data_IF_862773443137
#
_entry.id   IF_862773443137
#
_cell.length_a   1.000
_cell.length_b   1.000
_cell.length_c   1.000
_cell.angle_alpha   90.00
_cell.angle_beta   90.00
_cell.angle_gamma   90.00
#
_symmetry.space_group_name_H-M   'P 1'
#
loop_
_entity.id
_entity.type
_entity.pdbx_description
1 polymer ?
#
# COMPACT_ATOMS: atom_id res chain seq x y z
N UNK A 1 -4.19 66.96 22.49
CA UNK A 1 -2.79 66.27 23.57
C UNK A 1 -3.62 65.90 24.69
N UNK A 2 -3.91 64.45 25.46
CA UNK A 2 -3.98 64.42 26.66
C UNK A 2 -2.45 64.52 27.46
N UNK A 3 -2.92 65.79 28.62
CA UNK A 3 -2.00 65.72 29.42
C UNK A 3 -1.81 64.56 30.58
N UNK A 4 -0.89 63.72 30.28
CA UNK A 4 -0.69 62.46 31.23
C UNK A 4 -0.71 62.87 32.33
N UNK A 5 -2.04 62.81 33.78
CA UNK A 5 -2.29 62.73 35.20
C UNK A 5 -0.67 62.18 35.61
N UNK A 6 0.46 62.75 36.51
CA UNK A 6 1.51 62.50 36.53
C UNK A 6 0.61 61.77 37.95
N UNK A 7 0.72 60.53 38.26
CA UNK A 7 0.69 59.64 39.50
C UNK A 7 1.57 60.06 40.80
N UNK A 8 1.21 60.98 41.51
CA UNK A 8 2.39 61.48 42.32
C UNK A 8 3.03 60.32 43.76
N UNK A 9 3.24 59.18 43.19
CA UNK A 9 3.82 58.34 43.90
C UNK A 9 4.71 57.21 43.15
N UNK A 10 4.90 57.68 41.69
CA UNK A 10 6.03 56.89 40.95
C UNK A 10 7.85 57.69 41.45
N UNK A 11 8.50 56.56 42.27
CA UNK A 11 9.78 57.20 42.33
C UNK A 11 10.61 56.60 41.97
N UNK A 12 11.45 57.69 40.94
CA UNK A 12 12.75 57.83 40.27
C UNK A 12 13.95 56.59 41.02
N UNK A 13 14.57 55.94 40.45
CA UNK A 13 15.58 54.62 40.72
C UNK A 13 16.75 56.07 41.50
N UNK A 14 17.77 55.22 42.12
CA UNK A 14 18.77 56.15 42.87
C UNK A 14 19.53 56.75 41.91
N UNK A 15 19.81 56.33 41.00
CA UNK A 15 20.70 56.37 39.41
C UNK A 15 19.39 57.96 39.05
N UNK A 16 18.98 57.59 39.09
CA UNK A 16 17.96 58.45 38.37
C UNK A 16 17.48 59.61 39.05
N UNK A 17 17.49 59.55 40.21
CA UNK A 17 17.08 60.89 41.24
C UNK A 17 19.05 61.39 41.35
N UNK A 18 19.72 60.72 41.48
CA UNK A 18 20.99 61.71 41.74
C UNK A 18 21.11 62.47 40.27
N UNK A 19 20.66 61.93 39.59
CA UNK A 19 21.05 62.44 37.32
C UNK A 19 19.77 63.63 37.45
N UNK A 20 18.44 63.41 37.82
CA UNK A 20 17.24 64.53 37.99
C UNK A 20 18.03 65.56 39.32
N UNK A 21 18.79 66.36 40.30
CA UNK A 21 19.46 66.65 40.55
C UNK A 21 20.58 67.15 40.62
N UNK A 22 21.10 66.38 39.36
CA UNK A 22 22.22 67.29 39.00
C UNK A 22 21.57 67.89 37.59
N UNK A 23 20.85 67.73 37.29
CA UNK A 23 20.07 68.50 36.28
C UNK A 23 19.83 69.76 37.18
N UNK A 24 18.39 69.67 37.90
CA UNK A 24 18.08 70.51 39.15
C UNK A 24 18.94 71.71 39.20
N UNK A 25 20.05 71.25 39.89
CA UNK A 25 21.19 72.03 40.54
C UNK A 25 21.75 73.19 39.17
N UNK A 26 21.86 72.80 37.54
CA UNK A 26 22.57 73.14 36.95
C UNK A 26 21.37 74.14 36.42
N UNK A 27 19.98 73.91 36.71
CA UNK A 27 18.93 75.02 36.41
C UNK A 27 18.80 75.82 37.67
N UNK A 28 18.98 75.99 38.44
CA UNK A 28 19.51 76.73 39.84
C UNK A 28 20.40 77.94 39.77
N UNK A 29 21.69 76.82 39.38
CA UNK A 29 22.99 77.97 38.97
C UNK A 29 22.52 78.93 37.85
N UNK A 30 21.49 78.74 36.69
CA UNK A 30 21.01 79.26 35.44
C UNK A 30 20.11 80.55 35.89
N UNK A 31 19.67 80.01 37.27
CA UNK A 31 18.64 81.21 37.39
C UNK A 31 19.29 82.29 38.61
N UNK A 32 20.17 81.55 39.54
CA UNK A 32 21.03 82.96 40.01
C UNK A 32 21.67 83.47 39.56
N UNK A 33 22.54 83.16 38.47
CA UNK A 33 23.21 83.52 37.52
C UNK A 33 22.41 84.99 36.91
N UNK A 34 21.26 84.90 36.57
CA UNK A 34 20.14 85.84 36.22
C UNK A 34 19.39 86.53 36.96
N UNK A 35 19.63 86.67 38.44
CA UNK A 35 19.28 87.47 39.26
C UNK A 35 20.49 88.53 39.65
N UNK A 36 21.92 87.72 39.37
CA UNK A 36 22.96 88.41 39.59
C UNK A 36 22.83 89.87 38.43
N UNK A 37 22.37 88.94 37.16
CA UNK A 37 23.08 90.28 36.05
C UNK A 37 21.76 91.25 36.67
N UNK A 38 20.28 91.62 36.56
CA UNK A 38 19.53 92.46 37.14
C UNK A 38 19.08 92.86 38.38
N UNK A 39 19.34 93.93 38.62
CA UNK A 39 19.38 94.46 39.87
C UNK A 39 17.76 94.78 40.42
N UNK A 40 17.12 93.87 39.94
CA UNK A 40 15.33 93.83 40.02
C UNK A 40 15.09 92.66 41.38
N UNK A 41 15.44 92.74 42.33
CA UNK A 41 15.00 91.95 44.00
C UNK A 41 13.46 92.22 43.97
N UNK A 42 12.68 92.97 43.23
CA UNK A 42 11.35 93.23 42.48
C UNK A 42 10.48 92.00 41.59
N UNK A 43 11.86 91.26 40.98
CA UNK A 43 11.34 89.87 40.35
C UNK A 43 11.47 88.76 40.69
N UNK A 44 12.59 88.73 41.66
CA UNK A 44 12.80 87.53 42.98
C UNK A 44 11.77 86.30 42.36
N UNK A 45 10.29 86.36 43.07
CA UNK A 45 9.48 86.15 43.37
C UNK A 45 8.94 85.39 41.65
N UNK A 46 9.15 86.25 41.06
CA UNK A 46 8.43 85.39 39.32
C UNK A 46 9.64 84.11 39.33
N UNK A 47 10.69 84.92 39.09
CA UNK A 47 11.17 84.24 38.93
C UNK A 47 11.68 82.58 39.74
N UNK A 48 11.61 82.80 40.54
CA UNK A 48 11.58 81.47 42.02
C UNK A 48 10.51 80.75 41.45
N UNK A 49 9.07 81.27 41.15
CA UNK A 49 7.93 80.81 40.72
C UNK A 49 8.26 80.25 39.37
N UNK A 50 8.62 80.87 38.31
CA UNK A 50 9.00 80.27 37.11
C UNK A 50 10.34 79.07 37.64
N UNK A 51 11.53 78.61 38.04
CA UNK A 51 12.29 77.88 38.62
C UNK A 51 11.66 76.72 38.88
N UNK A 52 10.26 76.53 40.08
CA UNK A 52 9.83 75.55 40.62
C UNK A 52 8.53 75.10 39.47
N UNK A 53 8.68 75.91 38.19
CA UNK A 53 7.45 75.32 36.90
C UNK A 53 8.46 74.65 36.42
N UNK A 54 9.41 74.76 36.05
CA UNK A 54 10.96 74.66 35.33
C UNK A 54 11.27 73.00 35.96
N UNK A 55 11.46 72.59 37.35
CA UNK A 55 11.86 71.88 38.25
C UNK A 55 10.80 70.63 38.26
N UNK A 56 9.65 71.00 38.13
CA UNK A 56 8.12 70.28 38.18
C UNK A 56 8.12 69.68 36.84
N UNK A 57 7.94 70.37 35.56
CA UNK A 57 8.36 69.91 34.14
C UNK A 57 9.57 68.79 34.14
N UNK A 58 10.46 69.21 34.60
CA UNK A 58 11.89 68.72 34.31
C UNK A 58 11.57 66.96 35.17
N UNK A 59 10.89 67.12 36.67
CA UNK A 59 10.61 65.57 36.91
C UNK A 59 9.46 65.11 35.98
N UNK A 60 8.39 65.66 35.58
CA UNK A 60 7.49 64.97 34.81
C UNK A 60 8.31 64.33 33.48
N UNK A 61 8.88 64.91 32.96
CA UNK A 61 10.08 64.47 32.00
C UNK A 61 10.88 63.52 32.30
N UNK A 62 11.62 63.05 33.62
CA UNK A 62 12.20 62.32 34.10
C UNK A 62 11.24 61.26 33.94
N UNK A 63 10.18 61.11 34.66
CA UNK A 63 9.41 59.89 35.07
C UNK A 63 8.79 59.42 33.71
N UNK A 64 8.47 59.87 32.83
CA UNK A 64 8.24 59.71 31.59
C UNK A 64 8.96 59.16 30.56
N UNK A 65 9.92 59.01 30.84
CA UNK A 65 11.38 58.72 29.69
C UNK A 65 12.02 56.99 30.49
N UNK A 66 11.52 57.23 32.38
CA UNK A 66 11.50 56.12 33.13
C UNK A 66 10.52 54.88 32.69
N UNK A 67 9.34 55.33 32.61
CA UNK A 67 7.92 54.60 32.48
C UNK A 67 8.34 53.83 31.04
N UNK A 68 8.59 54.75 29.73
CA UNK A 68 9.23 54.20 28.87
C UNK A 68 10.05 53.31 28.53
N UNK A 69 10.98 53.65 29.73
CA UNK A 69 12.43 52.53 29.63
C UNK A 69 11.87 50.92 29.89
N UNK A 70 10.95 51.19 31.59
CA UNK A 70 10.70 50.21 31.70
C UNK A 70 9.47 49.27 31.10
N UNK A 71 8.46 50.03 30.44
CA UNK A 71 8.17 49.24 29.05
C UNK A 71 8.51 48.95 27.92
N UNK A 72 9.72 49.41 27.39
CA UNK A 72 10.85 48.79 26.55
C UNK A 72 11.48 47.48 27.60
N UNK A 73 11.92 47.52 28.25
CA UNK A 73 12.66 46.34 29.02
C UNK A 73 11.64 45.25 29.27
N UNK A 74 10.03 45.43 29.75
CA UNK A 74 9.36 44.65 29.54
C UNK A 74 8.98 43.71 28.35
N UNK A 75 8.68 45.07 27.08
CA UNK A 75 8.78 44.46 26.08
C UNK A 75 10.11 43.38 25.08
N UNK A 76 10.93 43.42 25.88
CA UNK A 76 12.19 43.21 25.79
C UNK A 76 12.09 41.67 26.14
N UNK A 77 11.83 41.59 27.42
CA UNK A 77 11.27 40.40 28.27
C UNK A 77 10.29 39.77 26.83
N UNK A 78 9.27 39.79 26.68
CA UNK A 78 7.78 39.41 25.97
C UNK A 78 8.92 38.89 24.69
N UNK A 79 9.80 39.23 23.98
CA UNK A 79 10.42 39.15 22.74
C UNK A 79 10.50 38.11 22.81
N UNK A 80 11.68 38.02 23.98
CA UNK A 80 13.10 36.79 24.33
C UNK A 80 12.34 35.76 24.56
N UNK A 81 11.15 36.23 24.85
CA UNK A 81 10.15 34.53 25.33
C UNK A 81 9.32 34.02 24.00
N UNK A 82 9.17 34.95 23.42
CA UNK A 82 8.51 34.74 21.89
C UNK A 82 9.63 34.55 21.22
N UNK A 83 10.56 34.50 21.01
CA UNK A 83 11.62 33.80 20.09
C UNK A 83 12.17 32.57 20.96
N UNK A 84 11.97 32.06 21.88
CA UNK A 84 12.56 30.84 22.48
C UNK A 84 11.45 29.96 22.09
N UNK A 85 10.04 30.54 22.70
CA UNK A 85 8.83 29.77 22.02
C UNK A 85 8.88 29.14 20.44
N UNK A 86 9.14 30.38 19.49
CA UNK A 86 9.60 29.88 18.10
C UNK A 86 10.19 28.90 18.06
N UNK A 87 11.43 29.17 18.62
CA UNK A 87 12.76 27.75 18.32
C UNK A 87 12.22 26.86 18.39
N UNK A 88 11.14 26.61 19.72
CA UNK A 88 11.17 25.30 20.30
C UNK A 88 9.94 24.61 19.43
N UNK A 89 8.57 25.50 18.86
CA UNK A 89 8.07 25.45 18.28
C UNK A 89 8.76 24.96 16.78
N UNK A 90 10.13 25.04 16.55
CA UNK A 90 10.26 24.98 14.93
C UNK A 90 10.93 23.15 15.20
N UNK A 91 11.49 23.44 16.45
CA UNK A 91 12.23 21.85 17.08
C UNK A 91 11.25 21.19 16.87
N UNK A 92 10.22 21.38 17.09
CA UNK A 92 8.95 20.05 17.68
C UNK A 92 8.33 20.07 15.91
N UNK A 93 8.56 21.05 14.79
CA UNK A 93 8.04 20.55 13.80
C UNK A 93 9.44 19.90 12.62
N UNK A 94 10.34 20.10 13.01
CA UNK A 94 11.42 19.31 12.51
C UNK A 94 11.18 17.56 12.84
N UNK A 95 11.28 17.98 13.95
CA UNK A 95 10.84 16.56 14.72
C UNK A 95 9.92 15.30 14.44
N UNK A 96 8.42 16.24 13.97
CA UNK A 96 7.40 15.75 13.12
C UNK A 96 7.38 15.26 11.99
N UNK A 97 8.55 16.17 11.02
CA UNK A 97 8.56 16.31 9.84
C UNK A 97 9.78 14.73 9.73
N UNK A 98 10.22 14.74 10.50
CA UNK A 98 11.27 13.86 10.50
C UNK A 98 10.77 12.10 11.01
N UNK A 99 9.41 12.00 11.50
CA UNK A 99 8.90 10.57 12.44
C UNK A 99 8.03 10.54 10.92
N UNK A 100 7.22 11.43 10.06
CA UNK A 100 6.65 11.67 8.94
C UNK A 100 6.94 10.62 7.93
N UNK A 101 8.64 11.18 7.39
CA UNK A 101 9.36 10.76 6.49
C UNK A 101 9.44 9.59 6.60
N UNK A 102 10.13 9.21 8.21
CA UNK A 102 10.76 7.52 8.16
C UNK A 102 8.97 6.46 8.26
N UNK A 103 7.96 7.36 8.28
CA UNK A 103 6.74 6.61 8.47
C UNK A 103 6.35 6.30 6.59
N UNK A 104 6.25 7.14 5.75
CA UNK A 104 6.43 6.78 4.43
C UNK A 104 7.16 6.25 3.98
N UNK A 105 8.26 6.42 4.22
CA UNK A 105 9.60 5.11 3.81
C UNK A 105 9.53 4.03 4.13
N UNK A 106 9.02 3.55 5.71
CA UNK A 106 8.48 2.42 5.96
C UNK A 106 7.17 1.23 5.36
N UNK A 107 6.34 2.44 4.91
CA UNK A 107 4.97 2.19 4.56
C UNK A 107 5.26 1.72 3.11
N UNK A 108 5.90 2.55 2.19
CA UNK A 108 6.17 2.35 0.87
C UNK A 108 6.79 0.95 1.04
N UNK A 109 7.98 0.57 1.68
CA UNK A 109 9.15 -0.53 1.71
C UNK A 109 7.90 -1.92 2.23
N UNK A 110 7.13 -1.64 3.18
CA UNK A 110 6.38 -2.55 3.56
C UNK A 110 5.18 -2.91 2.07
N UNK A 111 4.68 -1.40 1.48
CA UNK A 111 3.83 -1.65 0.39
C UNK A 111 4.16 -2.77 -0.78
N UNK A 112 5.63 -1.89 -0.95
CA UNK A 112 6.46 -3.06 -2.84
C UNK A 112 6.53 -4.31 -1.96
N UNK A 113 6.89 -4.80 -0.83
CA UNK A 113 6.91 -6.43 -0.32
C UNK A 113 5.49 -6.41 -0.32
N UNK A 114 4.24 -6.49 -0.27
CA UNK A 114 3.19 -6.76 0.11
C UNK A 114 2.56 -7.20 -1.36
N UNK A 115 2.81 -5.94 -2.66
CA UNK A 115 2.74 -6.29 -3.91
C UNK A 115 3.56 -7.77 -4.51
N UNK A 116 4.62 -7.42 -4.19
CA UNK A 116 5.61 -8.57 -4.98
C UNK A 116 5.17 -9.89 -4.52
N UNK A 117 4.78 -10.07 -3.47
CA UNK A 117 4.28 -10.88 -2.79
C UNK A 117 2.47 -11.45 -3.53
N UNK A 118 1.89 -10.53 -3.57
CA UNK A 118 0.61 -10.80 -4.09
C UNK A 118 0.61 -11.04 -6.07
N UNK A 119 1.32 -10.08 -6.30
CA UNK A 119 2.05 -10.91 -7.31
C UNK A 119 2.87 -12.29 -7.67
N UNK A 120 3.45 -12.55 -6.74
CA UNK A 120 3.93 -14.26 -6.62
C UNK A 120 3.42 -14.96 -6.47
N UNK A 121 2.39 -14.77 -5.42
CA UNK A 121 1.36 -15.81 -5.69
C UNK A 121 0.08 -15.80 -6.46
N UNK A 122 -0.34 -14.91 -7.29
CA UNK A 122 -1.21 -14.57 -8.21
C UNK A 122 -0.24 -15.16 -9.56
N UNK A 123 0.68 -15.53 -10.14
CA UNK A 123 1.39 -16.46 -11.08
C UNK A 123 1.29 -18.09 -10.14
N UNK A 124 1.55 -18.36 -9.02
CA UNK A 124 1.28 -19.37 -8.79
C UNK A 124 -0.39 -19.95 -9.17
N UNK A 125 -1.10 -19.07 -8.92
CA UNK A 125 -2.49 -19.48 -9.08
C UNK A 125 -2.70 -19.90 -10.41
N UNK A 126 -2.11 -19.07 -11.79
CA UNK A 126 -2.73 -18.88 -12.74
C UNK A 126 -1.80 -20.61 -13.43
N UNK A 127 -0.55 -20.24 -12.88
CA UNK A 127 0.01 -21.96 -13.07
C UNK A 127 -0.87 -23.28 -12.33
N UNK A 128 -1.35 -22.97 -11.29
CA UNK A 128 -1.88 -24.10 -10.66
C UNK A 128 -3.24 -24.46 -11.50
N UNK A 129 -3.59 -23.35 -11.83
CA UNK A 129 -5.36 -23.31 -12.82
C UNK A 129 -4.69 -24.63 -14.09
N UNK A 130 -3.40 -23.58 -14.72
CA UNK A 130 -3.14 -24.49 -15.88
C UNK A 130 -2.90 -25.61 -15.70
N UNK A 131 -1.98 -26.42 -14.42
CA UNK A 131 -2.09 -27.84 -14.33
C UNK A 131 -3.72 -28.34 -14.08
N UNK A 132 -4.60 -27.55 -13.24
CA UNK A 132 -5.78 -28.10 -13.00
C UNK A 132 -6.26 -28.46 -14.39
N UNK A 133 -6.61 -27.75 -15.46
CA UNK A 133 -7.22 -28.02 -17.08
C UNK A 133 -6.25 -28.94 -17.69
N UNK A 134 -4.87 -28.61 -17.79
CA UNK A 134 -4.02 -30.25 -18.16
C UNK A 134 -4.76 -31.78 -17.53
N UNK A 135 -5.00 -31.65 -16.25
CA UNK A 135 -5.08 -33.09 -15.67
C UNK A 135 -6.84 -33.47 -16.11
N UNK A 136 -7.09 -32.46 -16.06
CA UNK A 136 -8.50 -32.67 -16.97
C UNK A 136 -8.42 -33.18 -17.89
N UNK A 137 -8.05 -32.27 -18.85
CA UNK A 137 -7.87 -33.22 -20.16
C UNK A 137 -7.35 -34.50 -20.41
N UNK A 138 -6.52 -34.71 -19.70
CA UNK A 138 -5.85 -35.99 -19.73
C UNK A 138 -6.78 -37.28 -19.22
N UNK A 139 -7.74 -37.06 -18.28
CA UNK A 139 -8.48 -37.54 -17.57
C UNK A 139 -9.79 -37.61 -18.80
N UNK A 140 -9.80 -36.46 -19.38
CA UNK A 140 -10.54 -36.60 -20.98
C UNK A 140 -10.37 -37.33 -21.81
N UNK A 141 -9.26 -37.53 -21.96
CA UNK A 141 -8.09 -38.13 -22.97
C UNK A 141 -8.12 -39.97 -22.66
N UNK A 142 -8.06 -40.26 -21.47
CA UNK A 142 -7.99 -41.45 -21.09
C UNK A 142 -9.20 -42.20 -21.14
N UNK A 143 -10.27 -41.51 -20.85
CA UNK A 143 -12.07 -41.69 -20.53
C UNK A 143 -12.34 -41.89 -22.14
N UNK A 144 -11.85 -41.59 -22.94
CA UNK A 144 -11.68 -41.45 -24.55
C UNK A 144 -11.56 -42.95 -24.80
N UNK A 145 -10.17 -43.11 -24.33
CA UNK A 145 -9.26 -44.32 -24.76
C UNK A 145 -10.08 -45.62 -24.41
N UNK A 146 -10.67 -45.45 -23.02
CA UNK A 146 -10.96 -46.66 -22.51
C UNK A 146 -12.79 -47.04 -22.85
N UNK A 147 -13.36 -46.12 -23.69
CA UNK A 147 -14.22 -46.29 -24.47
C UNK A 147 -13.99 -46.71 -25.75
N UNK A 148 -13.10 -46.36 -26.56
CA UNK A 148 -12.73 -46.92 -28.01
C UNK A 148 -11.98 -48.15 -27.75
N UNK A 149 -11.14 -48.54 -26.58
CA UNK A 149 -10.37 -50.17 -26.49
C UNK A 149 -11.84 -50.93 -26.27
N UNK A 150 -13.17 -50.47 -25.44
CA UNK A 150 -13.86 -51.28 -25.47
C UNK A 150 -14.51 -51.74 -26.63
N UNK A 151 -14.95 -50.80 -27.02
CA UNK A 151 -15.73 -51.05 -28.57
C UNK A 151 -14.60 -51.19 -29.40
N UNK A 152 -13.43 -51.57 -29.76
CA UNK A 152 -12.45 -52.30 -30.50
C UNK A 152 -12.74 -53.84 -29.63
N UNK A 153 -12.44 -54.35 -28.75
CA UNK A 153 -12.30 -55.05 -28.64
C UNK A 153 -13.45 -56.20 -28.49
N UNK A 154 -14.83 -55.57 -28.35
CA UNK A 154 -16.22 -56.10 -28.98
C UNK A 154 -15.94 -56.40 -30.34
N UNK A 155 -15.79 -55.35 -30.87
CA UNK A 155 -15.69 -55.59 -32.54
C UNK A 155 -14.87 -56.92 -33.17
N UNK A 156 -13.96 -56.84 -32.10
CA UNK A 156 -12.43 -57.98 -32.26
C UNK A 156 -13.86 -59.25 -32.23
N UNK A 157 -14.01 -59.38 -30.85
CA UNK A 157 -15.21 -60.77 -30.49
C UNK A 157 -15.96 -60.70 -31.16
N UNK A 158 -16.32 -59.70 -32.45
CA UNK A 158 -17.88 -59.93 -33.11
C UNK A 158 -17.35 -61.04 -34.50
N UNK A 159 -16.09 -60.16 -34.91
CA UNK A 159 -15.17 -60.84 -36.12
C UNK A 159 -14.78 -62.01 -35.65
N UNK A 160 -14.26 -62.47 -34.55
CA UNK A 160 -13.88 -64.07 -34.24
C UNK A 160 -15.21 -64.67 -34.13
N UNK A 161 -16.29 -64.19 -33.46
CA UNK A 161 -17.65 -65.38 -33.80
C UNK A 161 -18.22 -65.02 -35.45
N UNK A 162 -17.72 -64.28 -35.92
CA UNK A 162 -18.50 -64.49 -36.92
C UNK A 162 -17.52 -65.72 -38.16
N UNK A 163 -15.63 -65.18 -37.39
CA UNK A 163 -15.08 -66.23 -38.70
C UNK A 163 -15.02 -67.16 -37.84
N UNK A 164 -15.23 -68.03 -36.63
CA UNK A 164 -16.02 -69.50 -35.89
C UNK A 164 -16.85 -69.67 -36.58
N UNK A 165 -18.24 -69.34 -36.64
CA UNK A 165 -19.44 -69.49 -37.51
C UNK A 165 -19.23 -69.88 -38.59
N UNK A 166 -18.31 -69.30 -39.76
CA UNK A 166 -18.00 -69.54 -41.17
C UNK A 166 -17.55 -70.85 -41.16
N UNK A 167 -16.22 -71.19 -39.72
CA UNK A 167 -15.02 -71.72 -40.00
C UNK A 167 -16.30 -73.58 -39.68
N UNK A 168 -17.44 -73.10 -39.13
CA UNK A 168 -18.30 -74.32 -38.38
C UNK A 168 -19.19 -74.81 -39.57
N UNK A 169 -19.54 -73.61 -40.03
CA UNK A 169 -20.77 -73.77 -41.33
C UNK A 169 -19.72 -74.46 -42.88
N UNK A 170 -18.39 -74.05 -43.19
CA UNK A 170 -17.42 -74.44 -44.29
C UNK A 170 -17.65 -76.53 -43.38
N UNK A 171 -16.90 -76.67 -42.38
CA UNK A 171 -16.64 -77.82 -41.91
C UNK A 171 -18.31 -78.92 -41.99
N UNK A 172 -19.12 -78.28 -41.80
CA UNK A 172 -20.50 -79.25 -41.58
C UNK A 172 -21.23 -79.35 -43.49
N UNK A 173 -20.45 -78.49 -44.35
CA UNK A 173 -20.71 -78.37 -45.92
C UNK A 173 -19.46 -79.52 -46.22
N UNK A 174 -18.26 -79.63 -45.95
CA UNK A 174 -17.28 -80.24 -45.95
C UNK A 174 -17.62 -82.03 -46.09
N UNK A 175 -18.64 -81.88 -44.62
CA UNK A 175 -18.86 -83.06 -44.21
C UNK A 175 -20.12 -83.88 -44.71
N UNK A 176 -21.07 -83.14 -45.15
CA UNK A 176 -21.76 -83.61 -45.76
C UNK A 176 -21.80 -83.58 -47.24
N UNK A 177 -20.66 -82.90 -48.01
CA UNK A 177 -20.62 -83.32 -49.30
C UNK A 177 -19.58 -84.92 -49.28
N UNK A 178 -18.87 -85.22 -48.11
CA UNK A 178 -18.06 -86.47 -48.07
C UNK A 178 -19.46 -87.43 -47.46
N UNK A 179 -19.96 -87.12 -46.87
CA UNK A 179 -21.11 -88.06 -46.95
C UNK A 179 -21.90 -88.86 -47.82
N UNK A 180 -22.08 -87.34 -49.19
CA UNK A 180 -22.57 -87.46 -50.43
C UNK A 180 -22.07 -88.60 -50.86
N UNK A 181 -20.54 -88.31 -50.95
CA UNK A 181 -19.35 -88.92 -51.87
C UNK A 181 -19.37 -90.38 -51.27
N UNK A 182 -19.26 -91.06 -50.17
CA UNK A 182 -19.19 -92.40 -49.36
C UNK A 182 -20.61 -92.69 -50.29
N UNK A 183 -21.46 -92.40 -50.17
CA UNK A 183 -23.07 -93.12 -50.76
C UNK A 183 -22.88 -92.94 -52.21
N UNK A 184 -22.50 -92.36 -53.32
CA UNK A 184 -22.27 -92.45 -54.43
C UNK A 184 -21.81 -93.74 -54.70
N UNK A 185 -20.38 -93.84 -53.89
CA UNK A 185 -19.39 -94.72 -54.11
C UNK A 185 -19.89 -95.98 -53.69
N UNK A 186 -20.83 -96.02 -52.56
CA UNK A 186 -21.29 -97.24 -52.08
C UNK A 186 -22.50 -97.91 -53.47
N UNK A 187 -23.21 -96.85 -53.74
CA UNK A 187 -24.57 -96.95 -54.79
C UNK A 187 -23.65 -97.51 -56.20
N UNK A 188 -22.53 -97.10 -56.70
CA UNK A 188 -21.64 -97.59 -57.78
C UNK A 188 -20.95 -98.85 -57.51
N UNK A 189 -20.74 -99.14 -56.09
CA UNK A 189 -19.99 -100.59 -55.87
C UNK A 189 -21.24 -101.38 -56.01
N UNK A 190 -22.71 -100.88 -55.24
CA UNK A 190 -23.56 -101.83 -55.85
C UNK A 190 -24.19 -102.51 -56.96
N UNK A 191 -24.01 -101.29 -57.58
CA UNK A 191 -24.25 -101.57 -58.89
C UNK A 191 -22.80 -102.27 -60.11
N UNK A 192 -21.93 -102.15 -59.40
CA UNK A 192 -20.45 -103.25 -60.33
C UNK A 192 -20.49 -104.44 -59.52
N UNK A 193 -21.47 -104.87 -58.85
CA UNK A 193 -21.72 -105.82 -58.09
C UNK A 193 -22.71 -106.64 -58.65
N UNK A 194 -24.22 -105.43 -58.68
CA UNK A 194 -25.14 -106.73 -58.86
C UNK A 194 -24.78 -106.89 -60.40
N UNK A 195 -24.10 -106.16 -61.14
CA UNK A 195 -23.45 -106.22 -62.92
C UNK A 195 -22.57 -107.56 -62.62
N UNK A 196 -21.71 -107.44 -61.94
CA UNK A 196 -20.62 -108.75 -61.62
C UNK A 196 -22.01 -110.26 -61.39
N UNK A 197 -22.56 -110.44 -60.71
CA UNK A 197 -23.77 -111.55 -60.32
C UNK A 197 -24.69 -111.74 -61.40
N UNK A 198 -25.17 -110.59 -62.36
CA UNK A 198 -25.92 -110.87 -63.84
C UNK A 198 -25.23 -111.80 -64.34
N UNK A 199 -23.77 -111.20 -64.46
CA UNK A 199 -22.69 -112.02 -65.40
C UNK A 199 -22.50 -113.42 -65.02
N UNK A 200 -22.39 -113.06 -63.20
CA UNK A 200 -22.07 -115.27 -63.16
C UNK A 200 -23.30 -115.60 -63.00
N UNK A 201 -24.16 -115.25 -62.76
CA UNK A 201 -25.46 -116.52 -63.17
C UNK A 201 -26.05 -116.28 -64.65
N UNK A 202 -25.74 -115.80 -65.20
CA UNK A 202 -25.67 -116.16 -66.82
C UNK A 202 -24.85 -117.07 -67.18
N UNK A 203 -23.71 -117.10 -66.56
CA UNK A 203 -22.39 -118.32 -67.15
C UNK A 203 -22.90 -119.71 -66.03
N UNK A 204 -23.74 -119.90 -65.43
CA UNK A 204 -24.42 -120.56 -64.27
C UNK A 204 -25.51 -121.36 -64.78
N UNK A 205 -26.18 -120.50 -65.47
CA UNK A 205 -27.59 -121.07 -65.97
C UNK A 205 -27.39 -121.68 -67.91
N UNK A 206 -26.00 -121.64 -68.52
CA UNK A 206 -25.39 -122.30 -69.34
C UNK A 206 -24.96 -124.07 -69.05
#
# INVERSE_FOLDING_TARGET
MQVPVVQPNVRLTHVEEQLFLRVQDRVRVYFHDFEELEGFSVLNNNLQRLLGKVEFELRSVFLHHHDVACNVEQLQAKLDTCLQDVERQRAMCDQVIMAARKVTKSTSAALDKRTSRLQAFHAAEVKLREKQWTVQADKRLQDHLQVLSGKFARQLELLELEHAQQIDAMKQDFEAKKKAEIEYMRVQMRLEIASQLDRETRRTIL
#
